data_IF_522221864198
#
_entry.id   IF_522221864198
#
_cell.length_a   1.000
_cell.length_b   1.000
_cell.length_c   1.000
_cell.angle_alpha   90.00
_cell.angle_beta   90.00
_cell.angle_gamma   90.00
#
_symmetry.space_group_name_H-M   'P 1'
#
loop_
_entity.id
_entity.type
_entity.pdbx_description
1 polymer ?
#
# COMPACT_ATOMS: atom_id res chain seq x y z
N UNK A 1 -3.91 29.35 17.77
CA UNK A 1 -4.34 28.44 17.24
C UNK A 1 -3.68 27.08 16.54
N UNK A 2 -3.90 25.95 16.52
CA UNK A 2 -2.97 24.86 16.49
C UNK A 2 -3.31 24.88 14.63
N UNK A 3 -2.75 24.76 13.71
CA UNK A 3 -2.52 23.95 12.84
C UNK A 3 -2.32 23.25 12.49
N UNK A 4 -3.95 22.54 11.96
CA UNK A 4 -4.38 20.74 11.50
C UNK A 4 -2.86 20.27 10.47
N UNK A 5 -2.52 19.55 10.91
CA UNK A 5 -1.44 18.46 10.76
C UNK A 5 -1.96 17.36 10.78
N UNK A 6 -3.12 16.87 10.95
CA UNK A 6 -3.42 15.60 11.34
C UNK A 6 -3.74 14.84 10.07
N UNK A 7 -3.49 15.52 9.22
CA UNK A 7 -3.95 14.75 7.49
C UNK A 7 -2.89 13.89 6.72
N UNK A 8 -1.67 14.23 7.40
CA UNK A 8 -0.08 13.99 6.85
C UNK A 8 0.27 12.69 7.47
N UNK A 9 -0.20 12.85 9.28
CA UNK A 9 0.12 11.10 10.06
C UNK A 9 -1.48 9.79 9.34
N UNK A 10 -2.65 10.94 9.34
CA UNK A 10 -3.56 9.85 8.66
C UNK A 10 -3.31 9.54 7.50
N UNK A 11 -2.64 9.80 6.53
CA UNK A 11 -2.30 9.03 4.91
C UNK A 11 -2.62 7.46 4.98
N UNK A 12 -1.49 7.02 5.70
CA UNK A 12 -0.92 5.58 5.93
C UNK A 12 -2.67 4.94 6.23
N UNK A 13 -3.35 5.23 6.94
CA UNK A 13 -4.87 4.68 7.27
C UNK A 13 -5.70 4.97 6.13
N UNK A 14 -5.47 5.87 5.67
CA UNK A 14 -6.17 6.53 4.71
C UNK A 14 -6.10 5.51 2.91
N UNK A 15 -4.83 5.44 2.49
CA UNK A 15 -4.30 5.43 1.66
C UNK A 15 -4.64 3.31 1.94
N UNK A 16 -4.56 2.37 3.22
CA UNK A 16 -4.39 1.59 3.63
C UNK A 16 -5.76 0.91 3.18
N UNK A 17 -6.70 1.92 3.70
CA UNK A 17 -8.65 1.58 3.39
C UNK A 17 -8.79 1.79 2.23
N UNK A 18 -8.78 2.82 1.17
CA UNK A 18 -8.85 2.72 -0.63
C UNK A 18 -8.40 1.41 -0.75
N UNK A 19 -7.08 0.90 -0.45
CA UNK A 19 -6.46 -0.40 -1.23
C UNK A 19 -7.32 -1.63 -1.29
N UNK A 20 -7.57 -1.39 0.17
CA UNK A 20 -8.33 -2.89 1.16
C UNK A 20 -9.95 -3.22 0.31
N UNK A 21 -10.29 -1.93 0.37
CA UNK A 21 -11.63 -1.47 0.03
C UNK A 21 -11.52 -2.05 -1.67
N UNK A 22 -10.81 -1.26 -2.50
CA UNK A 22 -10.86 -1.80 -4.18
C UNK A 22 -10.32 -3.01 -3.88
N UNK A 23 -9.28 -3.80 -3.72
CA UNK A 23 -8.42 -4.93 -3.67
C UNK A 23 -9.86 -5.70 -3.70
N UNK A 24 -10.32 -5.72 -2.74
CA UNK A 24 -11.48 -6.30 -2.38
C UNK A 24 -12.62 -6.78 -3.03
N UNK A 25 -13.02 -5.83 -3.65
CA UNK A 25 -13.48 -5.19 -5.05
C UNK A 25 -13.71 -6.30 -6.25
N UNK A 26 -12.26 -6.11 -6.75
CA UNK A 26 -11.69 -6.27 -7.91
C UNK A 26 -11.51 -8.25 -7.33
N UNK A 27 -10.82 -8.83 -6.65
CA UNK A 27 -10.51 -10.18 -6.20
C UNK A 27 -10.84 -10.93 -5.67
N UNK A 28 -12.05 -10.61 -4.97
CA UNK A 28 -12.91 -11.30 -3.90
C UNK A 28 -13.62 -12.51 -4.25
N UNK A 29 -14.28 -12.34 -5.55
CA UNK A 29 -14.74 -13.21 -6.81
C UNK A 29 -13.85 -14.41 -7.08
N UNK A 30 -12.67 -13.88 -7.39
CA UNK A 30 -11.68 -14.84 -7.59
C UNK A 30 -10.74 -15.27 -6.94
N UNK A 31 -10.38 -14.80 -5.21
CA UNK A 31 -9.95 -15.31 -4.38
C UNK A 31 -10.49 -15.36 -3.26
N UNK A 32 -11.65 -15.85 -2.99
CA UNK A 32 -12.40 -15.97 -1.81
C UNK A 32 -11.90 -15.59 -0.26
N UNK A 33 -10.76 -15.92 -0.13
CA UNK A 33 -10.20 -16.11 1.12
C UNK A 33 -9.12 -14.67 1.00
N UNK A 34 -8.79 -14.12 0.38
CA UNK A 34 -8.05 -12.73 0.05
C UNK A 34 -7.97 -12.44 1.39
N UNK A 35 -6.76 -11.79 1.82
CA UNK A 35 -6.76 -11.10 2.78
C UNK A 35 -5.82 -9.92 2.62
N UNK A 36 -6.38 -8.85 3.35
CA UNK A 36 -5.67 -7.37 3.46
C UNK A 36 -5.40 -6.86 4.43
N UNK A 37 -3.87 -6.78 5.01
CA UNK A 37 -3.94 -5.83 6.14
C UNK A 37 -2.73 -5.17 6.19
N UNK A 38 -2.90 -4.93 7.21
CA UNK A 38 -1.34 -3.47 7.38
C UNK A 38 -0.68 -4.23 8.77
N UNK A 39 -0.93 -5.40 8.97
CA UNK A 39 -0.30 -5.84 10.06
C UNK A 39 0.80 -6.77 10.02
N UNK A 40 1.86 -6.84 9.92
CA UNK A 40 3.29 -7.45 9.67
C UNK A 40 2.74 -9.23 10.07
N UNK A 41 2.21 -9.31 11.22
CA UNK A 41 2.08 -10.71 12.12
C UNK A 41 0.71 -10.91 12.27
N UNK A 42 -0.04 -11.70 11.81
CA UNK A 42 -0.97 -12.77 12.75
C UNK A 42 -1.20 -13.80 13.27
N UNK A 43 -2.17 -13.41 14.19
CA UNK A 43 -2.44 -14.84 15.37
C UNK A 43 -3.49 -15.20 14.81
N UNK A 44 -2.95 -16.64 14.40
CA UNK A 44 -3.89 -17.75 13.29
C UNK A 44 -3.08 -18.40 12.26
N UNK A 45 -3.68 -18.82 11.52
CA UNK A 45 -3.34 -19.65 10.66
C UNK A 45 -2.92 -18.90 9.12
N UNK A 46 -1.93 -19.21 8.40
CA UNK A 46 -1.81 -18.66 7.18
C UNK A 46 -3.17 -18.46 6.05
N UNK A 47 -3.68 -17.27 5.58
CA UNK A 47 -4.50 -17.32 4.60
C UNK A 47 -3.85 -16.61 3.50
N UNK A 48 -4.17 -17.33 2.43
CA UNK A 48 -3.88 -16.84 1.15
C UNK A 48 -4.91 -16.64 -0.01
N UNK A 49 -4.66 -15.64 -0.91
CA UNK A 49 -3.18 -14.60 -0.89
C UNK A 49 -3.53 -13.46 0.49
N UNK A 50 -2.61 -12.98 0.54
CA UNK A 50 -2.13 -12.30 1.70
C UNK A 50 -1.75 -10.84 0.88
N UNK A 51 -2.40 -9.64 1.26
CA UNK A 51 -1.30 -8.56 0.53
C UNK A 51 -1.57 -7.89 1.96
N UNK A 52 -0.04 -7.59 2.03
CA UNK A 52 0.41 -6.84 3.54
C UNK A 52 0.69 -5.11 2.76
N UNK A 53 0.28 -4.24 3.21
CA UNK A 53 0.45 -2.86 3.51
C UNK A 53 1.30 -2.21 4.21
N UNK A 54 2.09 -2.11 4.67
CA UNK A 54 3.13 -1.14 4.70
C UNK A 54 3.48 0.39 4.70
N UNK A 55 3.25 0.76 4.99
CA UNK A 55 3.60 2.51 5.24
C UNK A 55 5.23 2.49 5.90
N UNK A 56 6.10 3.29 4.97
CA UNK A 56 7.40 3.23 4.81
C UNK A 56 7.62 4.89 5.54
N UNK A 57 8.70 5.15 5.90
CA UNK A 57 8.88 6.77 6.31
C UNK A 57 8.74 7.63 5.74
N UNK A 58 8.12 8.40 5.61
CA UNK A 58 8.41 9.29 4.68
C UNK A 58 8.70 10.97 4.81
N UNK A 59 8.88 11.87 4.28
CA UNK A 59 9.30 13.23 4.50
C UNK A 59 8.62 14.57 4.37
N UNK A 60 8.73 15.22 4.73
CA UNK A 60 7.97 16.55 4.74
C UNK A 60 8.76 16.93 3.39
N UNK A 61 7.71 17.78 2.34
CA UNK A 61 7.96 18.18 1.31
C UNK A 61 7.50 19.70 1.23
N UNK A 62 8.27 20.72 0.45
CA UNK A 62 7.83 22.04 0.29
C UNK A 62 7.69 22.74 1.68
N UNK A 63 8.23 22.79 2.75
CA UNK A 63 8.09 23.23 3.68
C UNK A 63 8.27 25.06 4.42
N UNK A 64 7.01 25.74 4.40
CA UNK A 64 7.55 27.32 4.50
C UNK A 64 8.58 27.63 5.54
N UNK A 65 8.09 28.86 5.48
CA UNK A 65 9.08 29.65 6.73
C UNK A 65 9.22 30.12 7.54
N UNK A 66 7.65 29.64 8.32
CA UNK A 66 7.47 29.30 9.90
C UNK A 66 7.66 28.06 10.00
N UNK A 67 7.59 26.62 9.09
CA UNK A 67 7.89 25.69 9.52
C UNK A 67 6.52 25.04 10.59
N UNK A 68 5.27 25.60 10.61
CA UNK A 68 4.11 25.00 11.28
C UNK A 68 3.11 24.35 10.73
N UNK A 69 3.08 24.12 9.28
CA UNK A 69 2.33 23.69 8.60
C UNK A 69 3.00 22.48 7.67
N UNK A 70 2.47 21.26 7.42
CA UNK A 70 2.86 20.43 6.65
C UNK A 70 2.15 20.45 4.87
N UNK A 71 2.96 20.87 4.17
CA UNK A 71 2.33 21.17 3.04
C UNK A 71 2.23 20.03 2.11
N UNK A 72 3.63 19.40 2.38
CA UNK A 72 3.22 18.28 1.40
C UNK A 72 4.00 16.77 2.47
N UNK A 73 3.95 15.72 1.73
CA UNK A 73 4.97 14.72 2.18
C UNK A 73 5.24 13.37 1.24
N UNK A 74 6.20 13.16 1.32
CA UNK A 74 6.35 12.03 0.22
C UNK A 74 6.29 10.74 1.14
N UNK A 75 5.10 10.43 0.22
CA UNK A 75 4.93 8.99 1.11
C UNK A 75 4.85 7.40 -0.11
N UNK A 76 5.50 6.77 1.11
CA UNK A 76 6.16 5.77 0.44
C UNK A 76 5.27 4.08 0.62
N UNK A 77 4.83 3.50 -0.13
CA UNK A 77 4.09 2.42 0.83
C UNK A 77 5.00 1.18 0.02
N UNK A 78 4.94 -0.14 0.59
CA UNK A 78 5.46 -1.17 0.46
C UNK A 78 4.55 -2.48 0.34
N UNK A 79 4.24 -2.93 -0.55
CA UNK A 79 2.91 -4.28 -0.88
C UNK A 79 3.86 -4.87 -0.41
N UNK A 80 3.63 -6.27 0.02
CA UNK A 80 4.16 -7.44 -0.08
C UNK A 80 2.73 -8.61 -0.17
N UNK A 81 2.96 -9.31 -1.54
CA UNK A 81 1.70 -10.29 -1.98
C UNK A 81 2.14 -11.46 -1.87
N UNK A 82 1.79 -12.77 -0.80
CA UNK A 82 2.11 -14.14 -0.78
C UNK A 82 0.98 -14.73 -1.23
N UNK A 83 1.09 -15.96 -1.84
CA UNK A 83 0.65 -16.59 -2.15
C UNK A 83 1.18 -18.65 -2.15
N UNK A 84 0.25 -19.85 -1.63
CA UNK A 84 1.03 -20.73 -1.76
C UNK A 84 0.47 -21.73 -2.85
N UNK A 85 -0.17 -20.91 -3.87
CA UNK A 85 -0.91 -21.62 -5.25
C UNK A 85 0.14 -21.52 -6.41
N UNK A 86 0.30 -20.39 -7.05
CA UNK A 86 1.50 -20.17 -8.17
C UNK A 86 1.86 -19.14 -7.91
N UNK A 87 3.14 -18.73 -8.93
CA UNK A 87 3.89 -17.53 -9.55
C UNK A 87 2.72 -17.13 -10.16
N UNK A 88 1.71 -17.23 -10.94
CA UNK A 88 0.57 -16.61 -11.47
C UNK A 88 -0.32 -15.82 -10.64
N UNK A 89 -0.46 -16.48 -9.90
CA UNK A 89 -1.36 -16.03 -8.87
C UNK A 89 -0.69 -14.94 -8.06
N UNK A 90 0.30 -14.89 -7.83
CA UNK A 90 1.21 -13.95 -6.85
C UNK A 90 0.89 -12.52 -7.92
N UNK A 91 1.32 -12.58 -8.71
CA UNK A 91 1.27 -11.44 -10.23
C UNK A 91 0.24 -11.04 -10.44
N UNK A 92 -0.95 -11.74 -10.68
CA UNK A 92 -1.76 -11.33 -10.81
C UNK A 92 -2.66 -10.53 -9.52
N UNK A 93 -2.58 -10.63 -8.54
CA UNK A 93 -3.00 -9.96 -7.08
C UNK A 93 -2.23 -8.83 -7.24
N UNK A 94 -0.72 -9.05 -7.42
CA UNK A 94 -0.18 -7.71 -7.14
C UNK A 94 0.24 -6.68 -8.60
N UNK A 95 -0.29 -6.99 -9.48
CA UNK A 95 -1.13 -6.44 -10.74
C UNK A 95 -1.71 -5.09 -10.28
N UNK A 96 -2.97 -6.53 -9.56
CA UNK A 96 -4.11 -5.26 -9.66
C UNK A 96 -4.03 -4.26 -8.01
N UNK A 97 -3.47 -4.93 -7.59
CA UNK A 97 -3.00 -4.08 -6.28
C UNK A 97 -1.81 -3.14 -7.01
N UNK A 98 -1.03 -2.59 -7.27
CA UNK A 98 -0.45 -1.85 -8.24
C UNK A 98 -1.40 -1.06 -9.46
N UNK A 99 -1.58 -1.41 -10.33
CA UNK A 99 -3.15 -0.35 -10.95
C UNK A 99 -3.90 0.37 -10.07
N UNK A 100 -4.41 0.09 -8.36
CA UNK A 100 -4.86 1.04 -7.60
C UNK A 100 -4.31 2.52 -7.35
N UNK A 101 -3.05 1.59 -7.01
CA UNK A 101 -1.80 2.52 -6.49
C UNK A 101 -1.61 3.83 -7.52
N UNK A 102 -1.85 3.06 -9.08
CA UNK A 102 -1.68 4.03 -10.29
C UNK A 102 -2.58 4.87 -10.26
N UNK A 103 -3.70 4.45 -10.34
CA UNK A 103 -5.18 5.32 -10.05
C UNK A 103 -5.10 6.42 -8.90
N UNK A 104 -4.26 6.32 -8.15
CA UNK A 104 -3.85 7.28 -7.00
C UNK A 104 -2.64 8.07 -7.58
N UNK A 105 -1.99 8.15 -8.61
CA UNK A 105 -1.32 8.76 -8.79
C UNK A 105 0.50 8.32 -7.85
N UNK A 106 0.14 6.95 -7.79
CA UNK A 106 1.41 6.72 -7.23
C UNK A 106 2.49 6.11 -8.52
N UNK A 107 3.56 6.45 -8.33
CA UNK A 107 5.05 5.85 -9.23
C UNK A 107 4.90 4.72 -8.68
N UNK A 108 5.94 3.47 -9.38
CA UNK A 108 6.32 2.40 -9.09
C UNK A 108 7.66 2.74 -8.95
N UNK A 109 8.31 2.91 -7.21
CA UNK A 109 9.79 3.24 -6.88
C UNK A 109 10.16 2.33 -7.16
N UNK A 110 9.92 0.79 -6.63
CA UNK A 110 10.25 -0.39 -7.07
C UNK A 110 9.72 -1.35 -7.99
N UNK A 111 9.39 -1.81 -8.55
CA UNK A 111 9.12 -3.01 -9.13
C UNK A 111 8.70 -4.37 -8.57
N UNK A 112 7.85 -5.08 -8.71
CA UNK A 112 8.14 -5.98 -7.49
C UNK A 112 8.97 -7.18 -7.85
N UNK A 113 9.72 -7.51 -6.54
CA UNK A 113 10.62 -8.34 -6.58
C UNK A 113 10.17 -9.58 -6.13
N UNK A 114 10.81 -10.88 -6.56
CA UNK A 114 9.72 -11.87 -6.87
C UNK A 114 10.70 -13.24 -6.17
N UNK A 115 10.02 -13.90 -4.99
CA UNK A 115 10.50 -15.14 -4.20
C UNK A 115 10.19 -15.83 -4.25
N UNK A 116 10.24 -17.25 -3.55
CA UNK A 116 9.79 -18.49 -3.97
C UNK A 116 10.58 -19.52 -2.61
N UNK A 117 10.26 -19.56 -1.86
CA UNK A 117 10.94 -20.20 -0.69
C UNK A 117 10.86 -21.58 -0.53
N UNK A 118 9.99 -22.33 -1.40
CA UNK A 118 9.54 -23.72 -1.43
C UNK A 118 8.26 -23.90 -1.36
N UNK A 119 7.42 -23.27 -0.60
CA UNK A 119 5.56 -23.45 -0.24
C UNK A 119 5.16 -22.26 -0.41
N UNK A 120 6.06 -20.78 -0.62
CA UNK A 120 5.03 -19.89 -0.80
C UNK A 120 5.90 -18.89 -1.74
N UNK A 121 4.84 -18.43 -3.02
CA UNK A 121 5.32 -17.14 -3.61
C UNK A 121 4.88 -16.08 -3.47
N UNK A 122 5.94 -14.79 -3.00
CA UNK A 122 5.76 -13.53 -2.65
C UNK A 122 6.60 -12.53 -3.99
N UNK A 123 5.80 -11.69 -4.13
CA UNK A 123 6.17 -10.85 -4.52
C UNK A 123 5.74 -9.27 -3.47
N UNK A 124 7.33 -8.06 -3.41
CA UNK A 124 7.24 -6.61 -3.05
C UNK A 124 7.78 -6.01 -3.84
N UNK A 125 6.72 -4.76 -3.80
CA UNK A 125 7.07 -3.56 -4.66
C UNK A 125 7.24 -2.79 -3.75
N UNK A 126 7.40 -1.33 -4.10
CA UNK A 126 7.54 0.18 -3.23
C UNK A 126 6.62 1.21 -4.44
N UNK A 127 5.23 1.59 -3.89
CA UNK A 127 5.10 3.16 -4.66
C UNK A 127 5.50 3.97 -3.41
N UNK A 128 5.20 5.29 -4.65
CA UNK A 128 5.76 6.52 -3.79
C UNK A 128 5.11 7.71 -4.42
N UNK A 129 4.60 8.64 -4.31
CA UNK A 129 3.73 10.06 -4.66
C UNK A 129 4.19 11.01 -3.45
N UNK A 130 4.36 12.19 -3.96
CA UNK A 130 4.12 13.14 -2.95
C UNK A 130 2.64 13.79 -2.83
N UNK A 131 2.00 13.92 -1.79
CA UNK A 131 0.85 14.22 -1.35
C UNK A 131 0.78 15.70 -0.82
N UNK A 132 -0.57 16.53 -1.07
CA UNK A 132 -0.06 17.50 -0.50
C UNK A 132 -1.39 17.71 0.29
N UNK A 133 -2.07 18.60 1.23
CA UNK A 133 -2.76 18.40 1.96
C UNK A 133 -3.97 18.70 1.49
N UNK A 134 -4.38 19.34 0.09
CA UNK A 134 -5.76 19.38 -0.32
C UNK A 134 -5.46 18.38 -1.42
N UNK A 135 -4.79 17.54 -2.10
CA UNK A 135 -4.89 16.50 -2.73
C UNK A 135 -5.79 15.82 -2.97
N UNK A 136 -6.28 14.97 -3.86
CA UNK A 136 -7.58 13.84 -3.41
C UNK A 136 -6.23 12.65 -3.59
N UNK A 137 -6.49 11.61 -3.10
CA UNK A 137 -5.93 10.04 -3.34
C UNK A 137 -6.67 9.28 -4.12
N UNK A 138 -7.77 9.89 -5.02
CA UNK A 138 -8.68 9.26 -6.03
C UNK A 138 -9.78 10.21 -6.51
#
# INVERSE_FOLDING_TARGET
MVTDNQWAFDLGTTIFSIVKSKTLTELKSKYPDIFVTDKGKTNGKAVFPTVYIQELPGSERGADLEGKSINAVLETVQVDVTTNTSRADVNRVMCTVASIFKQMAFTVQSMPDFEYNGETYRKTARFQRIIGANDRLI
#
